data_IF_862384112718
#
_entry.id   IF_862384112718
#
_cell.length_a   1.000
_cell.length_b   1.000
_cell.length_c   1.000
_cell.angle_alpha   90.00
_cell.angle_beta   90.00
_cell.angle_gamma   90.00
#
_symmetry.space_group_name_H-M   'P 1'
#
loop_
_entity.id
_entity.type
_entity.pdbx_description
1 polymer ?
#
# COMPACT_ATOMS: atom_id res chain seq x y z
N UNK A 1 2.39 16.58 -7.13
CA UNK A 1 2.15 15.65 -6.00
C UNK A 1 3.05 16.34 -4.91
N UNK A 2 2.93 16.91 -3.84
CA UNK A 2 3.68 17.50 -3.01
C UNK A 2 3.41 16.44 -1.30
N UNK A 3 4.91 16.44 -1.00
CA UNK A 3 5.09 15.52 0.21
C UNK A 3 5.50 16.35 1.07
N UNK A 4 5.19 16.83 2.50
CA UNK A 4 5.66 17.09 3.79
C UNK A 4 7.07 15.57 4.07
N UNK A 5 7.81 16.27 4.52
CA UNK A 5 8.84 15.38 4.93
C UNK A 5 8.94 15.78 6.77
N UNK A 6 9.15 14.82 7.48
CA UNK A 6 9.52 14.78 9.02
C UNK A 6 10.77 14.06 9.54
N UNK A 7 10.91 14.74 10.69
CA UNK A 7 12.21 14.91 11.33
C UNK A 7 13.52 13.90 10.70
N UNK A 8 14.52 14.30 10.74
CA UNK A 8 16.00 13.72 9.90
C UNK A 8 15.64 13.17 8.87
N UNK A 9 14.60 14.12 8.03
CA UNK A 9 14.58 13.37 6.70
C UNK A 9 15.92 13.32 6.20
N UNK A 10 16.96 14.49 6.26
CA UNK A 10 17.49 14.49 5.41
C UNK A 10 18.73 13.57 6.01
N UNK A 11 19.00 12.95 6.93
CA UNK A 11 20.36 11.81 6.88
C UNK A 11 19.68 10.42 6.21
N UNK A 12 18.08 10.66 5.78
CA UNK A 12 18.15 8.82 5.11
C UNK A 12 17.93 9.60 3.67
N UNK A 13 17.71 11.20 3.65
CA UNK A 13 17.71 11.28 1.85
C UNK A 13 18.85 11.36 1.16
N UNK A 14 20.31 11.92 2.03
CA UNK A 14 21.52 12.84 1.52
C UNK A 14 22.86 11.95 1.93
N UNK A 15 22.09 10.59 2.63
CA UNK A 15 23.32 9.58 3.25
C UNK A 15 22.66 8.17 2.47
N UNK A 16 23.17 7.23 2.48
CA UNK A 16 22.88 5.96 2.19
C UNK A 16 23.83 4.54 2.90
N UNK A 17 24.92 5.43 3.69
CA UNK A 17 24.95 4.19 4.66
C UNK A 17 24.42 3.65 5.43
N UNK A 18 23.25 4.10 6.00
CA UNK A 18 22.19 3.54 7.16
C UNK A 18 21.79 2.81 6.34
N UNK A 19 21.11 2.50 5.10
CA UNK A 19 21.11 1.55 4.41
C UNK A 19 21.89 0.54 4.19
N UNK A 20 23.12 0.65 3.55
CA UNK A 20 24.00 -0.17 3.53
C UNK A 20 24.25 -1.25 4.62
N UNK A 21 24.63 -0.44 5.74
CA UNK A 21 24.87 -1.01 7.28
C UNK A 21 23.52 -2.09 7.83
N UNK A 22 22.43 -1.88 7.14
CA UNK A 22 21.21 -2.50 7.45
C UNK A 22 20.40 -3.82 6.71
N UNK A 23 20.95 -3.31 5.16
CA UNK A 23 19.94 -4.09 4.15
C UNK A 23 21.18 -4.37 3.51
N UNK A 24 20.91 -6.04 2.71
CA UNK A 24 21.69 -6.29 1.72
C UNK A 24 21.19 -6.72 0.65
N UNK A 25 21.92 -5.61 -0.30
CA UNK A 25 21.31 -5.50 -1.67
C UNK A 25 21.29 -6.42 -2.50
N UNK A 26 21.85 -7.42 -2.40
CA UNK A 26 20.89 -8.76 -2.89
C UNK A 26 19.61 -9.04 -2.70
N UNK A 27 19.54 -8.92 -1.75
CA UNK A 27 17.69 -9.09 -1.34
C UNK A 27 16.76 -7.95 -2.31
N UNK A 28 15.91 -9.08 -2.48
CA UNK A 28 14.51 -7.93 -3.41
C UNK A 28 13.85 -7.39 -1.96
N UNK A 29 13.50 -6.10 -2.10
CA UNK A 29 12.92 -5.46 -1.13
C UNK A 29 12.63 -4.27 -1.60
N UNK A 30 11.49 -3.44 -0.71
CA UNK A 30 11.00 -2.08 -0.72
C UNK A 30 10.73 -1.58 0.73
N UNK A 31 11.29 0.07 1.01
CA UNK A 31 11.50 0.42 2.05
C UNK A 31 10.47 1.56 1.90
N UNK A 32 9.20 1.40 2.27
CA UNK A 32 8.22 2.60 2.14
C UNK A 32 8.39 3.66 3.52
N UNK A 33 8.73 4.56 2.86
CA UNK A 33 8.84 6.05 3.86
C UNK A 33 8.11 7.08 4.03
N UNK A 34 6.65 6.31 3.25
CA UNK A 34 5.30 7.18 2.95
C UNK A 34 4.21 6.57 4.33
N UNK A 35 3.72 7.45 4.77
CA UNK A 35 2.12 7.17 5.27
C UNK A 35 1.24 8.08 4.85
N UNK A 36 -0.53 7.00 5.04
CA UNK A 36 -1.58 7.98 4.72
C UNK A 36 -2.14 7.74 6.33
N UNK A 37 -1.99 7.71 7.10
CA UNK A 37 -2.72 7.92 8.33
C UNK A 37 -3.80 6.92 8.17
N UNK A 38 -3.46 5.95 7.39
CA UNK A 38 -4.75 4.66 7.15
C UNK A 38 -4.07 3.53 8.23
N UNK A 39 -4.86 2.51 8.71
CA UNK A 39 -5.13 1.59 9.37
C UNK A 39 -4.12 0.77 8.19
N UNK A 40 -3.34 0.00 8.60
CA UNK A 40 -2.19 -1.46 8.31
C UNK A 40 -1.89 -2.39 9.28
N UNK A 41 -1.50 -3.53 8.54
CA UNK A 41 -0.88 -4.52 9.48
C UNK A 41 0.81 -4.68 9.37
N UNK A 42 1.79 -4.10 10.21
CA UNK A 42 2.53 -4.03 10.59
C UNK A 42 3.34 -4.96 11.38
N UNK A 43 3.79 -5.45 10.74
CA UNK A 43 4.70 -6.71 12.31
C UNK A 43 6.18 -6.59 12.11
N UNK A 44 6.89 -6.56 13.71
CA UNK A 44 7.96 -6.20 14.08
C UNK A 44 9.11 -7.58 13.71
N UNK A 45 10.12 -6.74 12.99
CA UNK A 45 11.35 -8.12 12.46
C UNK A 45 12.87 -7.71 13.19
N UNK A 46 13.27 -8.65 13.50
CA UNK A 46 14.39 -8.78 14.63
C UNK A 46 15.28 -7.88 13.79
N UNK A 47 15.01 -7.72 12.70
CA UNK A 47 16.67 -7.10 11.69
C UNK A 47 15.48 -6.46 10.80
N UNK A 48 16.03 -5.54 10.05
CA UNK A 48 16.70 -4.58 10.56
C UNK A 48 16.75 -3.62 11.34
N UNK A 49 17.64 -3.58 12.38
CA UNK A 49 17.73 -2.80 13.43
C UNK A 49 17.63 -0.99 12.50
N UNK A 50 16.49 -0.38 14.12
CA UNK A 50 16.06 0.64 13.74
C UNK A 50 16.97 1.76 13.36
N UNK A 51 16.66 3.13 12.82
CA UNK A 51 17.42 3.78 12.56
C UNK A 51 16.68 5.32 13.15
N UNK A 52 17.52 6.52 13.40
CA UNK A 52 16.64 7.52 14.12
C UNK A 52 15.47 7.29 14.44
N UNK A 53 15.50 6.91 15.58
CA UNK A 53 14.07 6.53 16.39
C UNK A 53 12.94 6.61 15.45
N UNK A 54 13.32 5.41 14.12
CA UNK A 54 12.38 4.71 13.12
C UNK A 54 12.45 3.09 12.97
N UNK A 55 11.52 2.39 13.35
CA UNK A 55 11.79 1.23 13.23
C UNK A 55 11.21 0.51 11.48
N UNK A 56 12.13 -0.61 11.04
CA UNK A 56 11.55 -1.31 9.83
C UNK A 56 10.43 -2.43 9.65
N UNK A 57 9.53 -2.11 9.82
CA UNK A 57 8.30 -3.07 9.99
C UNK A 57 8.10 -3.49 8.59
N UNK A 58 7.65 -5.39 8.90
CA UNK A 58 6.88 -6.21 7.93
C UNK A 58 5.92 -5.43 7.34
N UNK A 59 5.34 -5.06 6.18
CA UNK A 59 4.24 -4.45 5.70
C UNK A 59 3.31 -6.07 5.30
N UNK A 60 2.18 -5.80 5.53
CA UNK A 60 1.55 -7.54 5.72
C UNK A 60 0.07 -7.28 5.03
N UNK A 61 -0.57 -5.60 4.69
CA UNK A 61 -2.18 -5.83 4.74
C UNK A 61 -1.10 -4.50 3.48
N UNK A 62 -2.72 -4.17 2.72
CA UNK A 62 -2.62 -3.42 1.62
C UNK A 62 -2.86 -1.75 2.30
N UNK A 63 -1.86 -1.07 1.53
CA UNK A 63 -1.37 0.31 1.73
C UNK A 63 -1.78 1.22 0.78
N UNK A 64 -2.52 2.05 0.47
CA UNK A 64 -2.87 2.66 -0.76
C UNK A 64 -1.39 4.00 -0.80
N UNK A 65 -1.10 4.16 -2.39
CA UNK A 65 -0.19 4.96 -2.24
C UNK A 65 1.52 4.62 -2.41
N UNK A 66 2.11 5.60 -3.20
CA UNK A 66 3.52 5.40 -3.66
C UNK A 66 4.43 6.75 -3.76
N UNK A 67 3.66 7.33 -3.14
CA UNK A 67 4.82 8.86 -2.84
C UNK A 67 6.18 8.84 -2.90
N UNK A 68 6.45 7.85 -1.58
CA UNK A 68 7.72 7.99 -1.46
C UNK A 68 8.32 5.99 -0.55
N UNK A 69 9.23 5.68 -1.27
CA UNK A 69 10.00 4.64 -1.16
C UNK A 69 11.21 4.49 -1.75
N UNK A 70 11.80 3.34 -1.09
CA UNK A 70 13.32 2.97 -1.68
C UNK A 70 13.11 1.33 -2.21
N UNK A 71 14.00 1.33 -3.78
CA UNK A 71 13.55 -0.20 -4.02
C UNK A 71 14.96 -1.18 -3.91
N UNK A 72 15.37 -2.07 -3.87
CA UNK A 72 16.50 -2.83 -4.30
C UNK A 72 16.06 -2.95 -5.97
N UNK A 73 17.56 -3.39 -6.63
CA UNK A 73 17.89 -3.79 -7.91
C UNK A 73 16.73 -4.67 -8.29
N UNK A 74 16.99 -5.99 -7.15
CA UNK A 74 16.44 -7.21 -7.23
C UNK A 74 14.82 -7.22 -7.14
N UNK A 75 14.44 -6.14 -6.57
CA UNK A 75 12.67 -5.96 -6.39
C UNK A 75 12.20 -5.06 -7.50
N UNK A 76 13.33 -4.36 -8.36
CA UNK A 76 13.33 -3.18 -9.68
C UNK A 76 12.99 -4.47 -10.74
N UNK A 77 13.46 -5.34 -10.82
CA UNK A 77 14.21 -6.69 -12.02
C UNK A 77 12.74 -7.60 -11.73
N UNK A 78 13.01 -8.05 -10.66
CA UNK A 78 11.46 -9.02 -10.07
C UNK A 78 10.27 -8.42 -10.57
N UNK A 79 10.02 -7.27 -10.21
CA UNK A 79 8.91 -6.58 -10.70
C UNK A 79 8.60 -6.66 -12.00
N UNK A 80 9.15 -5.78 -12.77
CA UNK A 80 9.20 -5.91 -14.26
C UNK A 80 8.65 -7.00 -15.10
N UNK A 81 9.95 -8.07 -14.88
CA UNK A 81 9.40 -9.32 -14.83
C UNK A 81 7.99 -9.90 -14.78
N UNK A 82 7.35 -9.69 -13.41
CA UNK A 82 6.06 -9.67 -13.37
C UNK A 82 5.29 -8.93 -14.48
N UNK A 83 5.37 -7.70 -14.01
CA UNK A 83 4.70 -6.46 -15.64
C UNK A 83 4.70 -7.05 -16.71
N UNK A 84 6.34 -7.36 -16.89
CA UNK A 84 6.22 -8.32 -18.79
C UNK A 84 5.44 -9.14 -19.22
N UNK A 85 5.03 -10.19 -17.92
CA UNK A 85 4.12 -11.49 -17.98
C UNK A 85 3.01 -10.88 -17.90
N UNK A 86 2.67 -9.46 -17.54
CA UNK A 86 1.16 -9.26 -17.54
C UNK A 86 -0.12 -9.37 -18.27
N UNK A 87 -1.48 -9.75 -18.13
CA UNK A 87 -1.87 -9.76 -19.20
C UNK A 87 -2.77 -8.33 -19.30
N UNK A 88 -3.44 -7.81 -20.29
CA UNK A 88 -4.19 -6.22 -20.47
C UNK A 88 -4.89 -5.90 -19.56
N UNK A 89 -6.03 -6.83 -19.34
CA UNK A 89 -6.89 -7.30 -18.39
C UNK A 89 -6.49 -6.92 -16.59
N UNK A 90 -5.38 -6.76 -16.40
CA UNK A 90 -4.75 -7.39 -15.25
C UNK A 90 -3.90 -5.90 -14.94
N UNK A 91 -4.37 -4.86 -15.94
CA UNK A 91 -3.35 -3.39 -15.62
C UNK A 91 -4.00 -2.66 -15.07
N UNK A 92 -3.56 -2.52 -13.19
CA UNK A 92 -4.33 -1.15 -12.41
C UNK A 92 -2.76 -0.21 -12.20
N UNK A 93 -3.33 0.32 -11.84
CA UNK A 93 -2.52 1.33 -11.08
C UNK A 93 -1.44 0.86 -10.26
N UNK A 94 0.11 1.20 -10.38
CA UNK A 94 1.43 0.81 -10.16
C UNK A 94 1.20 0.74 -8.51
N UNK A 95 0.85 1.78 -7.98
CA UNK A 95 0.38 1.39 -5.91
C UNK A 95 -0.34 0.36 -6.24
N UNK A 96 -1.21 0.00 -6.23
CA UNK A 96 -2.00 -1.30 -6.03
C UNK A 96 -1.26 -2.58 -6.21
N UNK A 97 -0.45 -2.67 -8.15
CA UNK A 97 0.19 -3.47 -8.31
C UNK A 97 1.68 -3.91 -7.28
N UNK A 98 2.30 -2.96 -6.22
CA UNK A 98 3.27 -3.20 -5.83
C UNK A 98 3.14 -2.97 -4.21
N UNK A 99 1.64 -2.15 -3.71
CA UNK A 99 1.54 -2.34 -2.26
C UNK A 99 0.18 -2.76 -1.94
N UNK A 100 -0.28 -3.72 -3.07
CA UNK A 100 -1.52 -4.57 -2.89
C UNK A 100 -1.18 -6.04 -2.98
N UNK A 101 -0.99 -6.11 -4.67
CA UNK A 101 -1.42 -7.60 -5.27
C UNK A 101 0.48 -8.10 -5.05
N UNK A 102 0.97 -7.33 -4.69
CA UNK A 102 2.59 -8.41 -4.68
C UNK A 102 3.22 -8.23 -3.44
N UNK A 103 2.84 -7.69 -2.32
CA UNK A 103 2.91 -7.25 -1.14
C UNK A 103 3.13 -9.42 -0.34
N UNK A 104 2.38 -9.97 -1.13
CA UNK A 104 2.10 -11.25 -0.90
C UNK A 104 3.07 -12.62 -1.81
N UNK A 105 3.85 -12.06 -2.46
CA UNK A 105 4.77 -12.61 -3.05
C UNK A 105 6.12 -13.01 -1.73
N UNK A 106 6.65 -14.76 -1.81
CA UNK A 106 7.26 -15.01 -0.88
C UNK A 106 8.89 -14.35 -1.07
N UNK A 107 9.03 -14.01 -2.53
CA UNK A 107 10.42 -13.60 -2.86
C UNK A 107 10.42 -11.57 -2.27
N UNK A 108 9.56 -11.17 -2.30
CA UNK A 108 9.60 -9.44 -2.39
C UNK A 108 9.18 -9.02 -0.75
N UNK A 109 10.28 -8.51 -0.03
CA UNK A 109 10.10 -7.95 1.00
C UNK A 109 9.43 -6.25 1.04
N UNK A 110 8.72 -6.12 1.50
CA UNK A 110 7.89 -4.76 1.93
C UNK A 110 8.28 -4.36 3.52
N UNK A 111 8.96 -3.13 3.87
CA UNK A 111 9.12 -2.73 4.82
C UNK A 111 8.36 -1.38 4.88
N UNK A 112 7.45 -1.22 5.92
CA UNK A 112 7.36 0.46 6.45
C UNK A 112 8.00 1.06 7.66
N UNK A 113 8.29 2.00 7.13
CA UNK A 113 9.31 2.43 8.14
C UNK A 113 8.12 3.31 8.66
N UNK A 114 8.57 3.16 10.53
CA UNK A 114 7.51 3.75 11.63
C UNK A 114 8.05 4.48 12.45
N UNK A 115 7.95 5.71 12.68
CA UNK A 115 7.22 6.43 12.40
C UNK A 115 7.68 6.92 10.77
N UNK A 116 6.47 7.27 9.67
CA UNK A 116 7.16 7.45 8.47
C UNK A 116 7.80 8.60 8.55
N UNK A 117 8.86 8.54 6.96
CA UNK A 117 9.38 9.83 6.97
C UNK A 117 8.73 10.85 5.61
N UNK A 118 7.49 10.81 5.32
CA UNK A 118 6.98 11.63 4.89
C UNK A 118 5.27 11.20 4.52
N UNK A 119 4.89 12.05 4.21
CA UNK A 119 3.40 12.27 3.84
C UNK A 119 2.68 13.27 2.92
N UNK A 120 1.76 13.32 2.53
CA UNK A 120 1.40 13.98 1.36
C UNK A 120 0.71 15.20 1.89
N UNK A 121 0.67 16.74 1.09
CA UNK A 121 0.00 16.82 1.70
C UNK A 121 -1.71 17.10 1.64
N UNK A 122 -2.29 16.76 0.61
CA UNK A 122 -3.55 16.17 0.69
C UNK A 122 -4.21 15.46 1.70
N UNK A 123 -3.42 14.35 2.52
CA UNK A 123 -3.26 13.33 3.08
C UNK A 123 -3.26 13.89 5.11
N UNK A 124 -2.78 15.49 4.74
CA UNK A 124 -2.49 16.04 6.44
C UNK A 124 -3.50 17.34 6.07
N UNK A 125 -4.00 17.60 5.46
CA UNK A 125 -4.49 18.78 5.24
C UNK A 125 -5.97 18.71 4.31
N UNK A 126 -6.71 17.45 4.59
CA UNK A 126 -7.71 17.20 4.03
C UNK A 126 -9.03 17.96 3.47
N UNK A 127 -9.07 19.42 4.19
CA UNK A 127 -10.00 20.58 3.50
C UNK A 127 -9.30 21.59 3.11
N UNK A 128 -8.24 21.94 3.16
CA UNK A 128 -6.82 23.15 3.25
C UNK A 128 -6.01 22.91 2.80
N UNK A 129 -5.53 21.68 1.47
CA UNK A 129 -5.06 21.37 0.72
C UNK A 129 -4.65 22.57 -0.56
N UNK A 130 -3.54 23.02 0.17
CA UNK A 130 -2.87 24.59 -1.07
C UNK A 130 -2.81 24.00 -2.48
N UNK A 131 -2.06 22.58 -2.35
CA UNK A 131 -1.28 22.05 -3.47
C UNK A 131 -2.43 20.83 -4.40
N UNK A 132 -2.90 21.09 -5.15
CA UNK A 132 -4.07 20.81 -5.81
C UNK A 132 -3.05 19.43 -6.70
N UNK A 133 -3.55 18.12 -6.59
CA UNK A 133 -2.94 17.18 -7.93
C UNK A 133 -3.52 17.49 -8.95
N UNK A 134 -2.57 17.38 -10.28
CA UNK A 134 -2.75 17.03 -12.00
C UNK A 134 -4.24 16.02 -11.89
N UNK A 135 -3.86 14.98 -11.04
CA UNK A 135 -4.42 13.28 -11.58
C UNK A 135 -6.14 13.38 -10.63
N UNK A 136 -6.25 14.55 -10.33
CA UNK A 136 -7.70 14.25 -8.96
C UNK A 136 -8.73 14.61 -9.85
N UNK A 137 -9.05 15.14 -11.07
CA UNK A 137 -9.82 15.20 -12.12
C UNK A 137 -10.16 13.94 -12.72
N UNK A 138 -9.50 13.26 -12.84
CA UNK A 138 -8.63 11.86 -13.30
C UNK A 138 -9.76 10.83 -12.81
N UNK A 139 -8.99 10.96 -11.15
CA UNK A 139 -9.45 9.70 -10.01
C UNK A 139 -11.28 10.12 -9.95
N UNK A 140 -11.64 10.99 -10.38
CA UNK A 140 -13.26 11.60 -9.91
C UNK A 140 -13.87 10.77 -10.83
N UNK A 141 -13.70 10.84 -12.22
CA UNK A 141 -14.29 10.57 -13.51
C UNK A 141 -14.20 8.96 -13.54
N UNK A 142 -12.79 7.99 -12.98
CA UNK A 142 -13.23 6.68 -12.89
C UNK A 142 -13.99 6.09 -11.69
N UNK A 143 -13.91 7.57 -10.80
CA UNK A 143 -14.89 6.36 -9.68
C UNK A 143 -16.87 6.80 -9.84
N UNK A 144 -16.51 7.93 -10.96
CA UNK A 144 -18.56 7.98 -11.31
C UNK A 144 -18.34 6.91 -12.30
N UNK A 145 -17.47 6.45 -13.17
CA UNK A 145 -17.51 5.55 -14.12
C UNK A 145 -18.03 3.99 -13.59
N UNK A 146 -17.10 3.89 -12.25
CA UNK A 146 -17.24 2.59 -11.41
C UNK A 146 -18.84 2.68 -11.11
N UNK A 147 -19.23 3.55 -10.54
CA UNK A 147 -20.56 3.81 -10.00
C UNK A 147 -21.50 3.76 -10.65
N UNK A 148 -21.67 3.71 -11.97
CA UNK A 148 -22.45 3.67 -12.95
C UNK A 148 -22.89 2.30 -13.42
N UNK A 149 -23.23 1.46 -12.34
CA UNK A 149 -23.21 -0.31 -12.27
C UNK A 149 -24.44 -0.83 -13.15
N UNK A 150 -23.95 -1.07 -14.29
CA UNK A 150 -24.81 -1.90 -15.43
C UNK A 150 -26.10 -2.74 -14.61
N UNK A 151 -27.40 -2.25 -15.22
CA UNK A 151 -28.63 -3.04 -14.51
C UNK A 151 -28.77 -4.07 -14.60
N UNK A 152 -29.06 -4.65 -13.34
CA UNK A 152 -29.25 -6.37 -13.53
C UNK A 152 -29.90 -6.88 -14.15
N UNK A 153 -30.01 -7.94 -15.20
CA UNK A 153 -30.83 -8.80 -15.78
C UNK A 153 -31.95 -9.91 -15.32
N UNK A 154 -32.73 -9.98 -15.63
CA UNK A 154 -33.79 -11.42 -15.21
C UNK A 154 -32.83 -12.33 -14.59
N UNK A 155 -31.95 -13.04 -15.02
CA UNK A 155 -31.37 -14.22 -14.93
C UNK A 155 -30.34 -14.33 -13.31
N UNK A 156 -29.96 -12.96 -13.47
CA UNK A 156 -29.01 -12.50 -12.50
C UNK A 156 -29.78 -12.16 -11.26
N UNK A 157 -31.17 -11.93 -11.02
CA UNK A 157 -32.07 -11.50 -9.99
C UNK A 157 -32.16 -13.22 -9.41
N UNK A 158 -32.78 -14.06 -10.08
CA UNK A 158 -33.08 -15.68 -9.68
C UNK A 158 -31.61 -16.09 -9.31
N UNK A 159 -30.62 -16.05 -9.70
CA UNK A 159 -29.02 -16.55 -9.17
C UNK A 159 -28.89 -15.70 -7.86
N UNK A 160 -29.30 -14.79 -7.35
CA UNK A 160 -29.05 -13.78 -6.42
C UNK A 160 -30.14 -14.65 -5.62
N UNK A 161 -30.91 -14.92 -5.97
CA UNK A 161 -31.72 -15.51 -4.60
C UNK A 161 -31.15 -16.55 -4.36
N UNK A 162 -30.95 -17.53 -4.94
CA UNK A 162 -30.63 -18.67 -4.82
C UNK A 162 -29.69 -18.87 -4.53
N UNK A 163 -28.23 -18.28 -4.55
CA UNK A 163 -27.06 -17.97 -4.08
C UNK A 163 -26.85 -17.53 -2.85
N UNK A 164 -27.84 -16.62 -2.52
CA UNK A 164 -27.92 -16.00 -0.91
C UNK A 164 -27.70 -16.41 0.22
N UNK A 165 -28.08 -17.67 0.49
CA UNK A 165 -27.52 -18.30 1.91
C UNK A 165 -25.97 -18.95 1.72
N UNK A 166 -25.70 -19.40 0.43
CA UNK A 166 -23.90 -19.05 0.81
C UNK A 166 -22.99 -17.94 0.63
N UNK A 167 -23.48 -17.23 -0.40
CA UNK A 167 -23.04 -15.68 -0.04
C UNK A 167 -23.03 -14.93 1.53
N UNK A 168 -24.58 -15.57 2.26
CA UNK A 168 -24.01 -14.97 3.64
C UNK A 168 -22.71 -15.85 4.44
N UNK A 169 -22.82 -17.07 4.89
CA UNK A 169 -21.92 -17.97 4.90
C UNK A 169 -20.47 -17.82 4.91
N UNK A 170 -20.36 -17.11 3.17
CA UNK A 170 -18.93 -16.96 3.16
C UNK A 170 -18.81 -15.24 3.44
N UNK A 171 -19.70 -14.37 3.83
CA UNK A 171 -19.58 -12.81 4.33
C UNK A 171 -19.47 -13.30 5.60
N UNK A 172 -20.18 -14.13 6.14
CA UNK A 172 -19.59 -14.20 7.65
C UNK A 172 -18.03 -14.56 8.21
N UNK A 173 -18.00 -15.45 7.28
CA UNK A 173 -16.49 -16.16 7.33
C UNK A 173 -15.66 -14.93 6.99
N UNK A 174 -15.89 -14.17 6.32
CA UNK A 174 -15.13 -12.90 5.84
C UNK A 174 -15.42 -12.04 6.68
N UNK A 175 -16.27 -11.50 7.31
CA UNK A 175 -16.27 -10.53 8.55
C UNK A 175 -15.34 -11.28 9.80
N UNK A 176 -15.67 -12.50 10.16
CA UNK A 176 -15.04 -13.13 11.34
C UNK A 176 -13.22 -13.01 10.84
N UNK A 177 -13.12 -12.95 9.74
CA UNK A 177 -11.13 -12.73 9.50
C UNK A 177 -11.00 -11.24 9.20
N UNK A 178 -11.97 -10.45 8.62
CA UNK A 178 -12.08 -8.99 9.03
C UNK A 178 -11.53 -8.55 10.68
N UNK A 179 -12.18 -8.88 11.46
CA UNK A 179 -12.44 -8.94 12.55
C UNK A 179 -11.32 -8.84 13.74
N UNK A 180 -10.63 -10.26 13.04
CA UNK A 180 -9.42 -10.99 13.45
C UNK A 180 -8.42 -10.57 13.05
N UNK A 181 -8.10 -10.21 11.32
CA UNK A 181 -6.93 -8.80 10.94
C UNK A 181 -7.15 -7.34 11.69
N UNK A 182 -8.13 -6.62 12.05
CA UNK A 182 -9.01 -5.55 12.65
C UNK A 182 -7.98 -5.59 13.65
N UNK A 183 -7.74 -6.47 14.96
CA UNK A 183 -7.06 -6.24 16.14
C UNK A 183 -5.75 -5.94 16.00
N UNK A 184 -4.86 -6.45 14.58
CA UNK A 184 -3.87 -6.06 14.28
C UNK A 184 -3.67 -5.66 13.99
N UNK A 185 -4.30 -4.44 13.40
CA UNK A 185 -4.03 -3.46 12.79
C UNK A 185 -3.50 -1.79 13.29
N UNK A 186 -2.46 -1.10 12.97
CA UNK A 186 -1.92 -0.22 13.22
C UNK A 186 -2.09 0.84 12.68
N UNK A 187 -1.59 2.47 13.04
CA UNK A 187 -1.53 3.27 12.08
C UNK A 187 0.03 3.82 12.43
N UNK A 188 0.80 4.18 11.04
CA UNK A 188 1.94 4.52 11.24
C UNK A 188 1.68 6.17 11.11
N UNK A 189 2.17 6.45 12.00
CA UNK A 189 2.32 8.20 12.36
C UNK A 189 3.45 8.79 11.56
N UNK A 190 3.58 10.30 11.39
CA UNK A 190 4.25 10.64 10.50
C UNK A 190 4.57 11.82 11.69
N UNK A 191 6.30 12.12 12.02
CA UNK A 191 6.46 12.78 12.54
C UNK A 191 8.59 13.24 12.27
#
# INVERSE_FOLDING_TARGET
>A
MTSFLGRDARTFLAEDEWLFSRFNCDDIFIIRLETFLQETICEELPNPVSYCGRDFLALKDEHLGTAGYIISLGAAKYLLEIFKNMESNNIFPIDHLIFNRFLAGEELMVYQLSPALCIQEVQLNENESLLDSQLESERKNYRLAEKARKKKTWREKVYHIFTKPQRMLKKRKERAEKNAKMKLKCIVKFE
#
